data_IF_991844877864
#
_entry.id   IF_991844877864
#
_cell.length_a   1.000
_cell.length_b   1.000
_cell.length_c   1.000
_cell.angle_alpha   90.00
_cell.angle_beta   90.00
_cell.angle_gamma   90.00
#
_symmetry.space_group_name_H-M   'P 1'
#
loop_
_entity.id
_entity.type
_entity.pdbx_description
1 polymer ?
#
# COMPACT_ATOMS: atom_id res chain seq x y z
N UNK A 1 53.17 -68.59 -3.13
CA UNK A 1 52.17 -67.81 -2.83
C UNK A 1 53.30 -66.42 -3.06
N UNK A 2 52.26 -65.68 -3.65
CA UNK A 2 53.10 -64.18 -3.99
C UNK A 2 51.33 -63.26 -3.93
N UNK A 3 50.80 -62.60 -3.34
CA UNK A 3 49.54 -61.57 -3.28
C UNK A 3 49.87 -61.14 -4.45
N UNK A 4 48.71 -60.10 -5.16
CA UNK A 4 48.37 -59.09 -6.25
C UNK A 4 47.59 -58.31 -5.49
N UNK A 5 48.14 -56.69 -4.79
CA UNK A 5 47.32 -55.78 -4.32
C UNK A 5 46.51 -55.18 -5.27
N UNK A 6 45.21 -54.98 -5.44
CA UNK A 6 44.86 -54.29 -6.75
C UNK A 6 44.43 -52.92 -5.58
N UNK A 7 44.71 -51.99 -5.80
CA UNK A 7 44.71 -51.02 -5.89
C UNK A 7 43.79 -49.80 -6.68
N UNK A 8 42.30 -49.83 -6.16
CA UNK A 8 41.40 -49.23 -6.55
C UNK A 8 41.59 -47.60 -6.42
N UNK A 9 41.96 -46.60 -7.29
CA UNK A 9 41.91 -45.45 -6.97
C UNK A 9 40.34 -44.88 -7.42
N UNK A 10 39.88 -44.70 -6.42
CA UNK A 10 38.18 -43.76 -6.01
C UNK A 10 38.58 -42.62 -6.36
N UNK A 11 37.96 -41.80 -7.66
CA UNK A 11 37.88 -40.54 -7.75
C UNK A 11 36.82 -39.97 -7.25
N UNK A 12 36.87 -39.21 -5.92
CA UNK A 12 36.11 -38.26 -5.58
C UNK A 12 35.80 -37.35 -6.25
N UNK A 13 34.84 -36.96 -7.51
CA UNK A 13 34.34 -35.73 -7.79
C UNK A 13 33.46 -34.96 -7.38
N UNK A 14 33.63 -34.30 -6.09
CA UNK A 14 32.31 -33.48 -5.67
C UNK A 14 32.30 -32.63 -6.23
N UNK A 15 30.54 -32.41 -6.86
CA UNK A 15 29.85 -31.89 -7.28
C UNK A 15 29.68 -30.38 -6.61
N UNK A 16 30.64 -29.50 -6.63
CA UNK A 16 30.57 -28.12 -5.97
C UNK A 16 29.47 -27.44 -6.58
N UNK A 17 28.11 -27.72 -6.40
CA UNK A 17 26.97 -26.26 -6.72
C UNK A 17 27.18 -25.20 -6.01
N UNK A 18 28.26 -24.41 -6.10
CA UNK A 18 28.68 -23.13 -5.96
C UNK A 18 27.09 -22.10 -6.50
N UNK A 19 26.25 -21.90 -5.83
CA UNK A 19 25.28 -21.25 -5.67
C UNK A 19 26.16 -19.64 -5.62
N UNK A 20 26.62 -18.92 -6.96
CA UNK A 20 26.96 -17.83 -7.11
C UNK A 20 25.93 -16.98 -6.45
N UNK A 21 25.78 -16.19 -4.94
CA UNK A 21 25.19 -15.09 -4.39
C UNK A 21 25.93 -13.91 -5.59
N UNK A 22 25.14 -13.51 -6.44
CA UNK A 22 25.81 -12.69 -7.73
C UNK A 22 25.75 -11.30 -6.88
N UNK A 23 27.08 -10.82 -6.10
CA UNK A 23 26.19 -9.13 -6.05
C UNK A 23 26.50 -8.31 -6.71
N UNK A 24 25.68 -7.34 -6.42
CA UNK A 24 25.46 -6.32 -6.79
C UNK A 24 26.60 -5.66 -7.78
N UNK A 25 26.30 -4.77 -8.98
CA UNK A 25 27.39 -4.35 -9.70
C UNK A 25 27.92 -3.02 -8.95
N UNK A 26 28.87 -3.13 -8.75
CA UNK A 26 29.03 -2.02 -7.89
C UNK A 26 29.74 -0.60 -8.45
N UNK A 27 29.98 -0.93 -9.94
CA UNK A 27 30.52 0.06 -10.48
C UNK A 27 28.96 1.16 -11.10
N UNK A 28 27.70 0.16 -11.48
CA UNK A 28 26.46 0.89 -11.84
C UNK A 28 26.14 1.93 -10.21
N UNK A 29 26.28 0.69 -9.39
CA UNK A 29 25.81 1.51 -7.55
C UNK A 29 26.56 2.53 -7.69
N UNK A 30 27.55 2.52 -7.73
CA UNK A 30 28.28 3.71 -7.33
C UNK A 30 28.32 4.93 -8.42
N UNK A 31 27.65 4.73 -9.92
CA UNK A 31 27.75 5.42 -11.29
C UNK A 31 26.38 6.35 -10.21
N UNK A 32 25.36 5.43 -10.00
CA UNK A 32 23.94 6.12 -9.70
C UNK A 32 23.69 6.92 -8.57
N UNK A 33 24.67 6.52 -7.74
CA UNK A 33 24.87 7.18 -6.12
C UNK A 33 25.63 8.77 -6.24
N UNK A 34 26.88 8.37 -7.15
CA UNK A 34 27.52 10.11 -7.99
C UNK A 34 26.64 10.69 -8.56
N UNK A 35 26.41 10.22 -9.58
CA UNK A 35 25.66 11.07 -10.50
C UNK A 35 24.34 10.86 -10.36
N UNK A 36 23.30 10.22 -10.00
CA UNK A 36 22.29 10.25 -9.97
C UNK A 36 21.92 9.88 -11.66
N UNK A 37 22.87 9.53 -12.23
CA UNK A 37 22.61 8.96 -13.79
C UNK A 37 22.92 6.97 -13.92
N UNK A 38 21.99 6.77 -14.46
CA UNK A 38 22.36 5.27 -14.64
C UNK A 38 20.65 5.06 -15.36
N UNK A 39 20.55 5.04 -16.56
CA UNK A 39 19.98 4.59 -17.58
C UNK A 39 20.18 3.38 -17.88
N UNK A 40 19.55 2.30 -18.50
CA UNK A 40 20.03 1.25 -18.58
C UNK A 40 20.95 0.37 -17.92
N UNK A 41 21.00 0.79 -16.49
CA UNK A 41 22.16 0.05 -15.98
C UNK A 41 21.51 -1.15 -15.20
N UNK A 42 22.28 -2.05 -15.09
CA UNK A 42 22.34 -3.27 -13.86
C UNK A 42 22.43 -2.81 -12.67
N UNK A 43 21.34 -3.05 -11.96
CA UNK A 43 20.91 -2.86 -10.54
C UNK A 43 20.33 -3.87 -9.82
N UNK A 44 20.61 -4.60 -10.52
CA UNK A 44 19.84 -6.21 -9.80
C UNK A 44 19.90 -6.15 -8.21
N UNK A 45 19.69 -6.68 -7.68
CA UNK A 45 19.87 -7.23 -5.93
C UNK A 45 20.23 -6.03 -5.30
N UNK A 46 20.65 -5.00 -5.58
CA UNK A 46 21.10 -3.63 -5.58
C UNK A 46 20.87 -3.31 -4.11
N UNK A 47 21.46 -2.99 -2.93
CA UNK A 47 21.44 -2.85 -1.56
C UNK A 47 21.28 -0.95 -1.66
N UNK A 48 19.92 -0.49 -1.94
CA UNK A 48 19.49 1.45 -1.79
C UNK A 48 19.07 1.80 -0.70
N UNK A 49 19.32 1.06 0.52
CA UNK A 49 18.24 1.16 1.38
C UNK A 49 18.32 2.69 1.96
N UNK A 50 17.76 3.41 1.82
CA UNK A 50 17.57 4.81 2.06
C UNK A 50 18.79 5.83 1.70
N UNK A 51 18.97 5.64 0.50
CA UNK A 51 19.78 5.38 -0.62
C UNK A 51 18.74 7.18 -0.97
N UNK A 52 19.69 8.67 -1.06
CA UNK A 52 18.84 9.87 -1.31
C UNK A 52 18.78 9.72 -3.16
N UNK A 53 18.36 9.32 -4.27
CA UNK A 53 17.70 9.11 -5.32
C UNK A 53 16.84 9.68 -6.01
N UNK A 54 16.56 11.34 -5.76
CA UNK A 54 15.74 12.00 -5.91
C UNK A 54 16.38 12.09 -7.35
N UNK A 55 15.40 12.86 -7.87
CA UNK A 55 15.57 13.32 -9.59
C UNK A 55 16.40 12.21 -10.48
N UNK A 56 16.40 11.23 -9.92
CA UNK A 56 17.87 10.11 -10.46
C UNK A 56 16.75 9.80 -11.90
N UNK A 57 17.85 9.79 -13.09
CA UNK A 57 17.47 9.02 -14.42
C UNK A 57 18.32 7.55 -14.30
N UNK A 58 17.05 6.74 -13.75
CA UNK A 58 16.63 5.33 -14.04
C UNK A 58 15.72 4.42 -15.15
N UNK A 59 15.87 5.24 -16.17
CA UNK A 59 15.28 5.09 -17.33
C UNK A 59 15.95 3.48 -17.72
N UNK A 60 14.89 2.64 -17.93
CA UNK A 60 15.34 1.15 -18.64
C UNK A 60 15.66 0.62 -17.66
N UNK A 61 16.30 0.89 -16.52
CA UNK A 61 17.39 0.05 -15.51
C UNK A 61 17.06 -1.73 -15.26
N UNK A 62 17.67 -2.28 -15.17
CA UNK A 62 17.17 -3.29 -14.35
C UNK A 62 17.55 -2.86 -12.60
N UNK A 63 16.38 -2.91 -12.15
CA UNK A 63 16.43 -3.16 -10.35
C UNK A 63 15.73 -4.24 -9.76
N UNK A 64 15.62 -5.75 -10.76
CA UNK A 64 15.00 -6.75 -10.30
C UNK A 64 15.40 -7.25 -9.32
N UNK A 65 14.64 -7.30 -7.87
CA UNK A 65 14.91 -7.60 -6.32
C UNK A 65 15.93 -6.54 -6.03
N UNK A 66 15.98 -5.45 -5.97
CA UNK A 66 17.05 -4.33 -5.57
C UNK A 66 15.46 -3.95 -3.94
N UNK A 67 16.63 -3.86 -2.56
CA UNK A 67 15.83 -3.13 -1.81
C UNK A 67 15.97 -1.73 -1.70
N UNK A 68 15.42 -1.15 -2.05
CA UNK A 68 14.95 0.46 -1.90
C UNK A 68 14.21 0.93 -0.82
N UNK A 69 14.35 0.25 0.26
CA UNK A 69 13.09 0.13 0.97
C UNK A 69 13.70 1.93 2.10
N UNK A 70 12.64 3.13 2.16
CA UNK A 70 13.26 4.47 2.19
C UNK A 70 13.92 5.23 1.73
N UNK A 71 14.19 4.69 0.35
CA UNK A 71 15.19 5.49 -0.34
C UNK A 71 14.28 6.70 -0.94
N UNK A 72 15.03 7.92 -0.99
CA UNK A 72 14.14 9.05 -1.82
C UNK A 72 14.45 9.14 -3.13
N UNK A 73 13.18 8.71 -4.05
CA UNK A 73 13.20 8.42 -5.07
C UNK A 73 11.98 9.31 -6.08
N UNK A 74 11.78 10.71 -5.09
CA UNK A 74 11.22 11.77 -5.91
C UNK A 74 11.59 12.32 -6.49
N UNK A 75 10.72 12.46 -7.81
CA UNK A 75 10.97 12.70 -9.03
C UNK A 75 11.72 12.30 -10.25
N UNK A 76 12.49 10.84 -9.56
CA UNK A 76 12.80 10.40 -9.97
C UNK A 76 12.27 9.84 -11.74
N UNK A 77 12.85 9.58 -12.83
CA UNK A 77 12.68 8.57 -13.69
C UNK A 77 12.94 7.07 -14.12
N UNK A 78 11.86 6.27 -13.60
CA UNK A 78 12.08 5.24 -14.03
C UNK A 78 11.25 4.57 -15.13
N UNK A 79 11.30 5.13 -15.92
CA UNK A 79 10.40 4.39 -17.25
C UNK A 79 11.14 3.73 -17.71
N UNK A 80 9.85 2.36 -18.14
CA UNK A 80 10.37 1.36 -18.65
C UNK A 80 11.73 0.29 -17.97
N UNK A 81 12.13 0.76 -16.46
CA UNK A 81 12.51 0.27 -15.71
C UNK A 81 12.06 -1.14 -15.42
N UNK A 82 12.75 -2.53 -14.96
CA UNK A 82 12.24 -3.56 -14.78
C UNK A 82 12.52 -3.39 -12.91
N UNK A 83 11.79 -3.15 -11.85
CA UNK A 83 11.62 -3.05 -10.53
C UNK A 83 10.97 -4.24 -10.25
N UNK A 84 10.87 -5.53 -11.32
CA UNK A 84 10.29 -6.76 -10.48
C UNK A 84 10.55 -7.55 -9.18
N UNK A 85 9.61 -7.57 -7.93
CA UNK A 85 9.81 -8.56 -7.08
C UNK A 85 10.90 -7.45 -5.67
N UNK A 86 10.89 -6.48 -6.54
CA UNK A 86 11.66 -4.80 -5.91
C UNK A 86 11.50 -4.64 -4.66
N UNK A 87 12.05 -3.97 -3.48
CA UNK A 87 11.55 -3.29 -2.06
C UNK A 87 11.38 -2.34 -2.17
N UNK A 88 10.49 -1.34 -1.89
CA UNK A 88 10.06 -0.09 -2.37
C UNK A 88 9.37 -0.08 -0.56
N UNK A 89 9.21 -0.84 0.27
CA UNK A 89 8.56 -0.35 1.64
C UNK A 89 9.69 0.82 1.74
N UNK A 90 8.40 1.91 2.71
CA UNK A 90 8.54 3.28 2.80
C UNK A 90 9.24 4.10 1.90
N UNK A 91 9.30 3.79 0.61
CA UNK A 91 10.00 4.95 0.00
C UNK A 91 9.22 5.73 -0.02
N UNK A 92 9.57 7.05 -0.90
CA UNK A 92 9.53 8.76 -1.18
C UNK A 92 9.50 8.35 -2.78
N UNK A 93 8.06 8.10 -3.19
CA UNK A 93 8.17 7.92 -4.70
C UNK A 93 7.01 9.45 -5.58
N UNK A 94 7.31 9.95 -4.23
CA UNK A 94 6.08 11.41 -5.04
C UNK A 94 7.10 11.59 -6.28
N UNK A 95 5.60 11.96 -7.07
CA UNK A 95 6.24 12.50 -8.42
C UNK A 95 7.13 11.54 -9.51
N UNK A 96 7.42 10.10 -9.05
CA UNK A 96 8.50 9.73 -10.18
C UNK A 96 7.41 9.26 -10.97
N UNK A 97 8.46 8.94 -11.91
CA UNK A 97 7.58 8.33 -13.55
C UNK A 97 7.98 6.87 -13.43
N UNK A 98 6.97 5.88 -13.64
CA UNK A 98 6.90 4.50 -13.83
C UNK A 98 6.33 4.31 -15.49
N UNK A 99 6.03 5.15 -15.87
CA UNK A 99 5.60 4.68 -17.53
C UNK A 99 6.11 3.57 -17.83
N UNK A 100 5.42 2.48 -18.71
CA UNK A 100 5.87 1.19 -18.76
C UNK A 100 6.74 0.60 -17.79
N UNK A 101 6.73 0.74 -16.73
CA UNK A 101 8.12 0.48 -15.89
C UNK A 101 7.47 -1.45 -15.34
N UNK A 102 8.00 -2.38 -15.29
CA UNK A 102 7.70 -3.52 -14.65
C UNK A 102 8.07 -3.70 -12.96
N UNK A 103 7.15 -3.29 -12.16
CA UNK A 103 6.66 -3.46 -11.00
C UNK A 103 5.98 -5.19 -10.27
N UNK A 104 5.71 -5.84 -11.50
CA UNK A 104 5.12 -7.23 -10.53
C UNK A 104 6.18 -7.64 -9.51
N UNK A 105 5.00 -7.94 -8.77
CA UNK A 105 5.59 -8.83 -7.12
C UNK A 105 6.51 -7.79 -6.37
N UNK A 106 6.46 -6.16 -6.78
CA UNK A 106 7.24 -5.49 -5.57
C UNK A 106 6.16 -4.79 -4.43
N UNK A 107 7.55 -4.98 -3.29
CA UNK A 107 6.71 -4.32 -2.14
C UNK A 107 6.55 -2.97 -2.20
N UNK A 108 5.41 -2.45 -1.99
CA UNK A 108 5.49 -0.76 -2.13
C UNK A 108 4.72 -0.45 -0.65
N UNK A 109 4.34 -1.21 0.34
CA UNK A 109 3.93 -0.90 2.01
C UNK A 109 3.93 0.20 1.89
N UNK A 110 3.38 1.05 2.40
CA UNK A 110 4.20 2.22 3.34
C UNK A 110 4.60 3.41 2.30
N UNK A 111 4.82 3.22 0.87
CA UNK A 111 5.22 3.84 -0.03
C UNK A 111 4.24 5.23 -0.14
N UNK A 112 5.06 6.06 -0.30
CA UNK A 112 4.60 7.77 -0.79
C UNK A 112 4.50 8.14 -2.16
N UNK A 113 3.53 8.21 -3.18
CA UNK A 113 3.13 7.63 -4.55
C UNK A 113 2.22 9.27 -4.82
N UNK A 114 2.35 10.24 -4.27
CA UNK A 114 1.50 11.26 -4.69
C UNK A 114 2.25 11.86 -6.17
N UNK A 115 1.05 12.21 -6.88
CA UNK A 115 1.34 12.58 -8.27
C UNK A 115 2.62 11.89 -8.92
N UNK A 116 2.64 10.57 -8.74
CA UNK A 116 3.33 9.40 -9.48
C UNK A 116 3.02 8.79 -10.44
N UNK A 117 3.41 8.81 -11.91
CA UNK A 117 2.93 8.41 -13.19
C UNK A 117 3.08 7.02 -13.21
N UNK A 118 2.14 6.07 -13.15
CA UNK A 118 1.82 4.50 -13.39
C UNK A 118 1.31 3.98 -14.74
N UNK A 119 1.02 5.13 -15.64
CA UNK A 119 0.82 4.81 -17.10
C UNK A 119 1.16 3.83 -18.05
N UNK A 120 0.62 2.73 -17.95
CA UNK A 120 1.02 1.44 -18.61
C UNK A 120 2.34 1.18 -17.77
N UNK A 121 2.29 0.67 -16.22
CA UNK A 121 3.28 0.01 -15.57
C UNK A 121 2.59 -1.19 -15.29
N UNK A 122 3.27 -1.95 -15.21
CA UNK A 122 2.78 -3.42 -14.81
C UNK A 122 2.51 -4.19 -13.54
N UNK A 123 1.89 -3.99 -12.76
CA UNK A 123 1.25 -4.54 -10.97
C UNK A 123 0.80 -5.40 -10.95
N UNK A 124 1.29 -6.42 -11.56
CA UNK A 124 0.77 -7.56 -11.22
C UNK A 124 1.66 -8.53 -9.54
N UNK A 125 -0.13 -8.34 -8.48
CA UNK A 125 0.75 -8.84 -7.35
C UNK A 125 1.75 -7.80 -6.92
N UNK A 126 1.42 -6.55 -7.21
CA UNK A 126 2.47 -5.44 -6.62
C UNK A 126 1.63 -5.15 -4.99
N UNK A 127 2.47 -4.85 -4.05
CA UNK A 127 1.47 -4.77 -2.56
C UNK A 127 1.45 -2.91 -2.38
N UNK A 128 0.24 -2.55 -2.05
CA UNK A 128 0.22 -1.53 -1.98
C UNK A 128 -0.53 -1.12 -0.53
N UNK A 129 -0.66 -2.21 0.71
CA UNK A 129 -0.87 -2.13 1.69
C UNK A 129 -0.10 -0.89 2.29
N UNK A 130 -0.84 0.41 2.65
CA UNK A 130 -0.56 1.36 3.54
C UNK A 130 -0.09 2.83 2.02
N UNK A 131 0.46 2.47 1.37
CA UNK A 131 0.72 3.12 0.27
C UNK A 131 0.01 4.26 0.48
N UNK A 132 0.44 5.29 0.48
CA UNK A 132 -0.27 7.02 0.49
C UNK A 132 -0.11 7.60 -1.21
N UNK A 133 -1.07 8.32 -1.33
CA UNK A 133 -1.60 9.12 -2.91
C UNK A 133 -1.36 8.09 -4.01
N UNK A 134 -1.98 6.80 -3.94
CA UNK A 134 -1.98 5.88 -4.84
C UNK A 134 -2.83 6.40 -5.96
N UNK A 135 -2.00 6.87 -7.41
CA UNK A 135 -2.83 6.91 -8.56
C UNK A 135 -4.30 6.19 -8.48
N UNK A 136 -5.45 7.23 -9.16
CA UNK A 136 -6.58 7.06 -8.94
C UNK A 136 -6.91 6.20 -10.54
N UNK A 137 -5.77 6.44 -11.18
CA UNK A 137 -6.01 5.55 -12.35
C UNK A 137 -5.29 3.79 -12.71
N UNK A 138 -5.37 3.76 -11.45
CA UNK A 138 -4.69 2.28 -11.28
C UNK A 138 -5.02 1.09 -10.02
N UNK A 139 -6.88 2.14 -9.39
CA UNK A 139 -7.52 1.20 -8.41
C UNK A 139 -8.66 1.78 -8.59
N UNK A 140 -9.55 0.95 -8.36
CA UNK A 140 -11.01 1.37 -8.57
C UNK A 140 -11.09 1.94 -7.00
N UNK A 141 -12.60 2.70 -6.96
CA UNK A 141 -13.10 3.16 -6.03
C UNK A 141 -13.14 2.17 -4.59
N UNK A 142 -13.38 0.88 -5.33
CA UNK A 142 -13.83 -0.14 -4.18
C UNK A 142 -12.38 -0.66 -3.55
N UNK A 143 -11.55 -1.09 -4.62
CA UNK A 143 -10.18 -1.24 -4.04
C UNK A 143 -9.58 -0.37 -3.34
N UNK A 144 -10.26 1.36 -3.63
CA UNK A 144 -9.91 2.07 -1.88
C UNK A 144 -10.44 1.85 -0.88
N UNK A 145 -11.68 1.58 -0.92
CA UNK A 145 -12.58 1.48 0.34
C UNK A 145 -11.86 0.21 0.76
N UNK A 146 -11.73 -1.14 0.29
CA UNK A 146 -11.29 -1.93 0.97
C UNK A 146 -9.48 -1.77 1.59
N UNK A 147 -8.94 -1.35 1.02
CA UNK A 147 -7.63 -0.17 1.75
C UNK A 147 -7.88 0.06 2.83
N UNK A 148 -9.45 1.39 2.80
CA UNK A 148 -9.63 2.46 3.97
C UNK A 148 -10.15 1.13 5.05
N UNK A 149 -10.79 0.14 4.81
CA UNK A 149 -11.51 -1.04 6.03
C UNK A 149 -10.26 -1.59 6.62
N UNK A 150 -9.35 -2.28 5.86
CA UNK A 150 -7.85 -2.82 6.13
C UNK A 150 -7.53 -1.65 7.25
N UNK A 151 -7.25 -0.71 6.82
CA UNK A 151 -6.17 0.24 7.41
C UNK A 151 -6.82 0.31 9.10
N UNK A 152 -8.71 0.83 9.09
CA UNK A 152 -9.26 0.97 10.35
C UNK A 152 -9.31 0.05 10.81
N UNK A 153 -9.33 -1.01 10.34
CA UNK A 153 -9.16 -2.48 11.19
C UNK A 153 -7.91 -2.72 11.89
N UNK A 154 -6.85 -1.98 11.81
CA UNK A 154 -5.48 -1.76 12.08
C UNK A 154 -5.15 -0.71 12.84
N UNK A 155 -6.34 0.39 13.42
CA UNK A 155 -6.49 1.75 13.93
C UNK A 155 -5.47 3.13 13.28
N UNK A 156 -5.11 2.40 12.08
CA UNK A 156 -4.75 3.43 11.21
C UNK A 156 -5.64 4.17 10.81
N UNK A 157 -6.15 5.23 11.68
CA UNK A 157 -7.58 5.72 10.97
C UNK A 157 -6.98 7.13 10.21
N UNK A 158 -6.00 7.70 10.44
CA UNK A 158 -5.65 9.04 9.14
C UNK A 158 -5.33 8.05 7.58
N UNK A 159 -4.73 6.67 7.66
CA UNK A 159 -4.33 6.36 6.37
C UNK A 159 -5.81 5.43 5.65
N UNK A 160 -6.18 5.15 7.09
CA UNK A 160 -7.88 4.42 6.30
C UNK A 160 -9.16 6.02 5.52
N UNK A 161 -8.87 7.39 6.40
CA UNK A 161 -9.35 8.38 6.28
C UNK A 161 -9.32 8.79 4.33
N UNK A 162 -8.05 8.81 4.47
CA UNK A 162 -7.25 8.81 2.87
C UNK A 162 -7.70 7.99 1.54
N UNK A 163 -8.00 7.00 2.07
CA UNK A 163 -8.52 5.42 1.44
C UNK A 163 -9.65 5.85 1.01
N UNK A 164 -10.54 6.24 2.05
CA UNK A 164 -12.08 6.74 2.04
C UNK A 164 -12.03 7.75 0.82
N UNK A 165 -11.18 8.90 0.94
CA UNK A 165 -11.50 9.97 0.68
C UNK A 165 -11.10 9.67 -1.21
N UNK A 166 -10.12 9.00 -1.33
CA UNK A 166 -9.82 8.55 -3.01
C UNK A 166 -11.24 7.92 -3.67
N UNK A 167 -11.83 6.93 -2.34
CA UNK A 167 -12.48 6.35 -2.89
C UNK A 167 -14.32 6.79 -3.75
N UNK A 168 -14.14 8.09 -2.82
CA UNK A 168 -15.10 9.07 -2.76
C UNK A 168 -15.09 10.08 -4.38
N UNK A 169 -13.38 10.44 -3.87
CA UNK A 169 -13.44 11.59 -4.97
C UNK A 169 -13.75 10.63 -6.84
N UNK A 170 -12.90 9.35 -6.68
CA UNK A 170 -13.28 8.82 -8.05
C UNK A 170 -15.06 8.48 -8.41
N UNK A 171 -15.65 7.85 -7.10
CA UNK A 171 -17.23 7.50 -7.19
C UNK A 171 -17.88 8.37 -5.92
N UNK A 172 -18.51 9.80 -6.41
CA UNK A 172 -19.03 10.38 -5.36
C UNK A 172 -20.38 10.18 -4.92
N UNK A 173 -20.83 9.09 -5.08
CA UNK A 173 -21.98 8.36 -4.61
C UNK A 173 -21.96 7.41 -3.60
N UNK A 174 -20.97 7.20 -3.39
CA UNK A 174 -20.38 5.88 -2.50
C UNK A 174 -20.69 6.07 -1.24
N UNK A 175 -21.79 5.87 -0.73
CA UNK A 175 -22.47 6.36 0.92
C UNK A 175 -21.58 5.42 1.40
N UNK A 176 -21.29 4.17 1.48
CA UNK A 176 -20.73 3.37 2.25
C UNK A 176 -19.53 4.11 2.67
N UNK A 177 -18.51 4.69 1.67
CA UNK A 177 -17.80 5.39 1.98
C UNK A 177 -17.27 6.39 2.59
N UNK A 178 -18.75 7.03 2.33
CA UNK A 178 -18.89 8.29 3.70
C UNK A 178 -19.05 8.08 4.96
N UNK A 179 -19.74 6.86 4.80
CA UNK A 179 -19.94 6.51 6.03
C UNK A 179 -19.03 5.91 7.05
N UNK A 180 -18.00 4.99 6.64
CA UNK A 180 -16.69 5.10 6.85
C UNK A 180 -15.74 5.46 7.17
N UNK A 181 -15.69 6.67 6.29
CA UNK A 181 -14.54 7.72 6.58
C UNK A 181 -15.18 8.53 7.50
N UNK A 182 -16.76 8.97 8.00
CA UNK A 182 -17.33 8.91 9.06
C UNK A 182 -17.01 8.32 10.35
N UNK A 183 -17.12 7.21 10.72
CA UNK A 183 -16.54 6.31 11.56
C UNK A 183 -14.81 6.38 12.06
N UNK A 184 -14.23 6.66 10.61
CA UNK A 184 -12.72 6.97 10.73
C UNK A 184 -12.63 8.04 11.60
N UNK A 185 -13.18 9.28 11.14
CA UNK A 185 -13.10 10.80 11.67
C UNK A 185 -13.60 10.66 13.16
N UNK A 186 -14.72 9.93 13.14
CA UNK A 186 -15.16 9.57 15.31
C UNK A 186 -13.74 9.47 15.93
N UNK A 187 -13.27 8.43 15.07
CA UNK A 187 -11.89 7.78 16.40
C UNK A 187 -10.80 8.39 16.44
N UNK A 188 -10.77 9.72 15.22
CA UNK A 188 -9.61 10.92 15.75
C UNK A 188 -10.08 12.05 16.00
N UNK A 189 -11.48 11.86 17.03
CA UNK A 189 -12.25 12.88 17.33
C UNK A 189 -12.53 13.73 16.07
N UNK A 190 -13.10 13.59 15.58
CA UNK A 190 -13.00 14.75 14.49
C UNK A 190 -14.94 14.57 14.61
N UNK A 191 -15.54 14.98 15.70
CA UNK A 191 -16.76 14.42 15.39
C UNK A 191 -17.86 15.09 14.39
N UNK A 192 -17.48 16.85 14.00
CA UNK A 192 -17.78 17.28 13.33
C UNK A 192 -18.02 17.02 12.15
N UNK A 193 -16.53 16.29 11.82
CA UNK A 193 -16.11 15.97 10.39
C UNK A 193 -17.08 14.58 10.08
N UNK A 194 -16.85 14.24 11.06
CA UNK A 194 -17.93 12.84 11.52
C UNK A 194 -19.50 13.01 10.69
N UNK A 195 -19.84 13.73 11.77
CA UNK A 195 -21.08 13.88 11.37
C UNK A 195 -21.57 14.74 10.03
N UNK A 196 -20.70 15.47 9.43
CA UNK A 196 -21.11 15.79 8.02
C UNK A 196 -20.90 14.70 7.24
N UNK A 197 -20.24 13.29 7.44
CA UNK A 197 -19.91 12.35 6.51
C UNK A 197 -21.16 11.39 6.68
N UNK A 198 -21.60 11.51 7.84
CA UNK A 198 -22.84 10.71 8.23
C UNK A 198 -24.09 11.19 7.21
N UNK A 199 -24.29 12.75 7.18
CA UNK A 199 -25.27 13.69 6.57
C UNK A 199 -25.57 13.18 5.12
N UNK A 200 -24.48 13.22 4.61
CA UNK A 200 -23.88 12.80 2.83
C UNK A 200 -24.54 11.20 2.94
N UNK A 201 -23.76 10.16 3.28
CA UNK A 201 -24.32 8.97 3.14
C UNK A 201 -26.00 8.36 4.03
N UNK A 202 -26.23 9.18 4.82
CA UNK A 202 -28.30 9.12 4.69
C UNK A 202 -28.48 9.51 3.65
N UNK A 203 -28.26 10.18 3.12
CA UNK A 203 -28.81 11.16 1.88
C UNK A 203 -28.64 10.13 0.72
N UNK A 204 -27.29 9.97 0.64
CA UNK A 204 -27.02 8.69 -0.41
C UNK A 204 -28.04 7.24 -0.43
N UNK A 205 -27.68 6.98 0.69
CA UNK A 205 -28.97 5.55 1.01
C UNK A 205 -29.96 5.58 1.03
N UNK A 206 -30.45 6.85 1.13
CA UNK A 206 -32.05 7.23 0.96
C UNK A 206 -31.98 6.81 -0.55
N UNK A 207 -31.41 7.72 -1.38
CA UNK A 207 -31.61 8.11 -2.48
C UNK A 207 -31.01 6.32 -3.23
N UNK A 208 -30.42 5.53 -3.04
CA UNK A 208 -30.56 4.23 -3.04
C UNK A 208 -31.52 3.26 -2.68
N UNK A 209 -32.08 3.57 -2.11
CA UNK A 209 -33.19 2.36 -1.70
C UNK A 209 -32.76 1.50 -0.20
N UNK A 210 -31.21 1.80 0.10
CA UNK A 210 -30.62 1.24 1.39
C UNK A 210 -31.22 1.39 2.67
N UNK A 211 -32.45 0.85 2.92
CA UNK A 211 -32.82 0.97 4.31
C UNK A 211 -32.08 0.60 5.70
N UNK A 212 -30.43 -0.32 5.25
CA UNK A 212 -30.40 -0.61 6.34
C UNK A 212 -29.14 0.34 6.43
N UNK A 213 -28.35 0.65 5.63
CA UNK A 213 -27.19 1.79 5.28
C UNK A 213 -28.08 3.10 5.94
N UNK A 214 -28.78 3.53 5.44
CA UNK A 214 -29.91 4.72 5.83
C UNK A 214 -29.86 4.55 7.77
N UNK A 215 -30.55 3.21 8.16
CA UNK A 215 -31.04 3.40 9.73
C UNK A 215 -29.63 3.37 10.78
N UNK A 216 -28.19 2.81 9.75
CA UNK A 216 -27.02 2.90 10.20
C UNK A 216 -26.42 4.36 10.12
N UNK A 217 -26.72 5.26 9.06
CA UNK A 217 -25.88 6.18 9.44
C UNK A 217 -26.72 7.24 10.31
N UNK A 218 -28.31 7.53 10.66
CA UNK A 218 -29.05 7.93 11.48
C UNK A 218 -29.15 7.56 12.63
N UNK A 219 -28.42 6.49 13.26
CA UNK A 219 -28.23 5.69 14.46
C UNK A 219 -26.71 6.68 14.78
N UNK A 220 -25.88 6.30 14.07
CA UNK A 220 -24.43 7.46 13.99
C UNK A 220 -24.43 8.30 14.42
N UNK A 221 -25.24 9.31 13.72
CA UNK A 221 -25.65 10.73 13.47
C UNK A 221 -26.10 11.33 15.27
N UNK A 222 -27.06 10.49 15.87
CA UNK A 222 -27.65 10.34 16.84
C UNK A 222 -26.65 10.67 18.15
N UNK A 223 -25.66 9.22 18.23
CA UNK A 223 -24.56 9.28 18.85
C UNK A 223 -23.47 10.36 19.17
N UNK A 224 -23.32 11.17 17.91
CA UNK A 224 -22.60 12.08 17.61
C UNK A 224 -22.91 13.40 18.32
N UNK A 225 -23.95 13.05 18.39
CA UNK A 225 -25.02 14.67 19.37
C UNK A 225 -25.06 14.40 20.65
N UNK A 226 -24.89 12.90 21.20
CA UNK A 226 -24.76 12.53 22.93
C UNK A 226 -23.62 13.58 23.56
N UNK A 227 -24.02 14.23 24.15
CA UNK A 227 -22.61 14.83 25.22
C UNK A 227 -21.78 13.78 25.88
N UNK A 228 -20.65 13.65 26.20
CA UNK A 228 -20.14 12.94 27.21
C UNK A 228 -20.60 12.94 28.40
N UNK A 229 -20.64 12.43 28.72
CA UNK A 229 -21.56 12.19 30.22
C UNK A 229 -20.49 10.90 30.94
N UNK A 230 -19.42 11.01 32.20
CA UNK A 230 -18.56 10.32 32.44
C UNK A 230 -19.47 9.04 33.76
N UNK A 231 -20.91 8.75 33.44
CA UNK A 231 -21.83 8.09 34.23
C UNK A 231 -22.44 6.88 33.55
N UNK A 232 -21.92 5.92 32.64
CA UNK A 232 -22.76 5.08 32.20
C UNK A 232 -22.78 3.67 33.65
N UNK A 233 -24.30 4.07 33.73
CA UNK A 233 -24.71 3.12 34.88
C UNK A 233 -24.94 2.15 33.85
N UNK A 234 -24.69 0.42 34.29
CA UNK A 234 -25.26 -0.65 33.41
C UNK A 234 -26.61 -0.91 32.94
N UNK A 235 -26.29 -0.72 31.49
CA UNK A 235 -27.74 -1.24 30.47
C UNK A 235 -27.73 -0.62 29.66
N UNK A 236 -26.78 0.55 29.28
CA UNK A 236 -26.90 0.86 27.60
C UNK A 236 -26.20 0.24 26.97
N UNK A 237 -26.25 -0.70 25.84
CA UNK A 237 -25.47 -0.80 24.99
C UNK A 237 -24.32 0.33 24.11
N UNK A 238 -23.18 0.45 24.90
CA UNK A 238 -22.28 1.05 24.77
C UNK A 238 -22.31 1.34 23.28
N UNK A 239 -21.57 2.32 22.96
CA UNK A 239 -20.90 2.40 21.72
C UNK A 239 -20.07 1.51 20.63
N UNK A 240 -19.22 1.11 21.75
CA UNK A 240 -18.79 -0.91 21.24
C UNK A 240 -19.60 -2.00 21.56
N UNK A 241 -20.73 -1.27 21.75
CA UNK A 241 -21.50 -2.46 21.72
C UNK A 241 -22.26 -2.52 20.21
N UNK A 242 -22.88 -1.20 19.94
CA UNK A 242 -23.46 -0.86 18.54
C UNK A 242 -22.64 -1.40 17.58
N UNK A 243 -20.99 -0.88 17.74
CA UNK A 243 -20.06 -1.14 16.54
C UNK A 243 -19.06 -2.07 17.06
N UNK A 244 -18.87 -2.99 17.51
CA UNK A 244 -18.27 -3.38 18.65
C UNK A 244 -16.66 -4.23 18.01
N UNK A 245 -16.40 -4.08 16.69
CA UNK A 245 -15.31 -3.58 15.59
C UNK A 245 -15.99 -3.04 14.91
N UNK A 246 -14.92 -1.65 14.57
CA UNK A 246 -15.01 -1.19 13.90
C UNK A 246 -14.93 -2.02 12.02
N UNK A 247 -14.23 -2.85 12.29
CA UNK A 247 -14.28 -3.66 11.23
C UNK A 247 -16.01 -4.47 10.73
N UNK A 248 -16.92 -4.21 11.03
CA UNK A 248 -18.02 -4.97 11.39
C UNK A 248 -19.26 -3.80 10.61
N UNK A 249 -19.19 -2.94 10.64
CA UNK A 249 -19.56 -1.85 9.63
C UNK A 249 -18.95 -1.85 8.36
N UNK A 250 -17.67 -1.28 8.73
CA UNK A 250 -16.49 -1.29 7.18
C UNK A 250 -16.33 -2.04 6.76
N UNK A 251 -17.00 -3.74 7.14
CA UNK A 251 -17.31 -4.98 5.80
C UNK A 251 -18.85 -4.53 5.37
N UNK A 252 -19.79 -4.20 5.96
CA UNK A 252 -20.89 -3.92 5.62
C UNK A 252 -21.24 -4.04 4.23
N UNK A 253 -20.24 -2.81 3.34
CA UNK A 253 -20.62 -2.23 2.32
C UNK A 253 -19.30 -2.63 1.34
N UNK A 254 -18.52 -3.80 1.73
CA UNK A 254 -17.38 -4.75 0.81
C UNK A 254 -18.84 -4.86 -0.44
N UNK A 255 -18.43 -4.82 -1.78
CA UNK A 255 -18.76 -5.12 -2.56
C UNK A 255 -18.11 -6.73 -2.58
N UNK A 256 -19.01 -7.59 -2.52
CA UNK A 256 -18.87 -9.22 -2.56
C UNK A 256 -19.17 -9.46 -4.09
#
# INVERSE_FOLDING_TARGET
MKNQIIAAAVFLSTLSLTTTVQAANSEHVQQLLATKQCQNCDLTHAGLVMADLSGANLSGANLAGANLSRANLSGADLRGANLSGASLYGANLTETRFSGANLAAADLRNSYLTNAELNGAYLNSTNFQGAMGIPSQIASPEDFYALGVAQGEKGNHQQAISYFSQAIAIKPDYAGAYLARGVARYQLLDRQGAFVDAQVADKLFTSQNNSSGMQTAQAFMKELQTPYTEKVSSGSPSFVDFFGSLGSILLQFLPF
#
